data_IF_144294538998
#
_entry.id   IF_144294538998
#
_cell.length_a   1.000
_cell.length_b   1.000
_cell.length_c   1.000
_cell.angle_alpha   90.00
_cell.angle_beta   90.00
_cell.angle_gamma   90.00
#
_symmetry.space_group_name_H-M   'P 1'
#
loop_
_entity.id
_entity.type
_entity.pdbx_description
1 polymer ?
#
# COMPACT_ATOMS: atom_id res chain seq x y z
N UNK A 1 -16.91 -0.67 5.42
CA UNK A 1 -16.78 -0.31 4.01
C UNK A 1 -17.35 -1.54 3.28
N UNK A 2 -18.01 -0.98 2.52
CA UNK A 2 -18.24 -2.23 0.93
C UNK A 2 -17.75 -1.44 -0.41
N UNK A 3 -17.61 -2.50 -0.89
CA UNK A 3 -16.64 -2.38 -2.43
C UNK A 3 -17.56 -3.25 -3.08
N UNK A 4 -17.90 -3.34 -4.56
CA UNK A 4 -18.12 -4.10 -5.16
C UNK A 4 -17.17 -3.75 -6.56
N UNK A 5 -16.49 -5.18 -7.11
CA UNK A 5 -15.34 -4.77 -7.59
C UNK A 5 -15.74 -5.91 -8.75
N UNK A 6 -15.29 -5.67 -9.93
CA UNK A 6 -15.35 -6.94 -11.31
C UNK A 6 -14.25 -7.25 -11.39
N UNK A 7 -13.57 -8.68 -11.74
CA UNK A 7 -12.62 -9.30 -11.97
C UNK A 7 -11.98 -9.00 -13.40
N UNK A 8 -10.90 -9.06 -13.70
CA UNK A 8 -10.64 -8.90 -15.19
C UNK A 8 -11.30 -9.86 -15.91
N UNK A 9 -11.53 -10.81 -15.55
CA UNK A 9 -12.55 -11.89 -16.88
C UNK A 9 -13.53 -11.88 -16.80
N UNK A 10 -14.27 -10.57 -16.42
CA UNK A 10 -15.47 -9.97 -16.72
C UNK A 10 -16.53 -10.97 -16.01
N UNK A 11 -16.31 -11.74 -14.89
CA UNK A 11 -17.01 -12.27 -14.32
C UNK A 11 -18.11 -11.46 -13.10
N UNK A 12 -19.64 -11.78 -13.00
CA UNK A 12 -20.06 -11.18 -11.97
C UNK A 12 -19.78 -9.85 -10.91
N UNK A 13 -20.51 -8.87 -10.53
CA UNK A 13 -19.66 -8.24 -9.40
C UNK A 13 -19.45 -8.86 -8.03
N UNK A 14 -18.18 -9.01 -7.89
CA UNK A 14 -18.47 -9.24 -6.56
C UNK A 14 -18.35 -8.30 -5.26
N UNK A 15 -18.80 -8.53 -4.37
CA UNK A 15 -19.08 -7.28 -3.27
C UNK A 15 -17.95 -8.22 -1.62
N UNK A 16 -17.38 -6.89 -1.62
CA UNK A 16 -16.40 -7.41 -0.47
C UNK A 16 -16.84 -6.40 0.47
N UNK A 17 -17.08 -6.96 1.32
CA UNK A 17 -17.43 -6.11 3.03
C UNK A 17 -16.11 -6.24 4.19
N UNK A 18 -15.85 -5.13 4.72
CA UNK A 18 -14.55 -4.95 5.33
C UNK A 18 -14.83 -4.14 6.46
N UNK A 19 -14.66 -5.28 7.87
CA UNK A 19 -15.04 -4.50 9.19
C UNK A 19 -13.85 -4.14 9.69
N UNK A 20 -13.71 -3.09 10.33
CA UNK A 20 -12.56 -2.32 11.13
C UNK A 20 -13.08 -1.67 12.35
N UNK A 21 -12.10 -2.04 13.39
CA UNK A 21 -11.62 -1.99 14.75
C UNK A 21 -10.53 -0.92 14.68
N UNK A 22 -11.15 0.24 15.53
CA UNK A 22 -10.25 1.14 16.10
C UNK A 22 -10.16 1.50 17.38
N UNK A 23 -9.31 2.27 18.19
CA UNK A 23 -8.96 2.49 19.44
C UNK A 23 -9.84 3.88 19.48
N UNK A 24 -10.02 4.67 18.61
CA UNK A 24 -10.91 6.02 19.06
C UNK A 24 -12.24 6.17 19.80
N UNK A 25 -12.45 6.65 20.75
CA UNK A 25 -13.71 7.17 20.97
C UNK A 25 -14.76 7.27 20.31
N UNK A 26 -16.19 7.39 20.81
CA UNK A 26 -17.27 7.20 19.80
C UNK A 26 -17.43 8.61 19.83
N UNK A 27 -16.59 9.74 20.56
CA UNK A 27 -16.49 10.87 20.01
C UNK A 27 -15.83 11.32 19.26
N UNK A 28 -14.73 10.54 19.16
CA UNK A 28 -13.93 10.83 18.08
C UNK A 28 -14.22 9.82 16.66
N UNK A 29 -14.97 8.79 16.58
CA UNK A 29 -15.08 8.31 16.18
C UNK A 29 -16.20 8.17 14.91
N UNK A 30 -16.36 9.63 14.55
CA UNK A 30 -17.53 10.07 13.36
C UNK A 30 -17.07 9.50 11.95
N UNK A 31 -18.53 9.37 11.26
CA UNK A 31 -18.36 8.74 10.22
C UNK A 31 -17.07 9.11 8.40
N UNK A 32 -17.45 10.75 9.20
CA UNK A 32 -16.30 10.98 8.12
C UNK A 32 -14.89 11.09 8.91
N UNK A 33 -14.22 10.89 9.64
CA UNK A 33 -13.19 11.05 10.41
C UNK A 33 -13.09 9.11 10.30
N UNK A 34 -13.80 8.11 10.53
CA UNK A 34 -13.35 6.81 9.93
C UNK A 34 -13.02 6.81 8.32
N UNK A 35 -13.98 7.37 7.49
CA UNK A 35 -13.91 7.03 6.37
C UNK A 35 -12.65 7.68 5.85
N UNK A 36 -11.71 8.74 5.90
CA UNK A 36 -10.52 9.16 6.40
C UNK A 36 -9.05 8.17 6.21
N UNK A 37 -9.45 8.53 7.72
CA UNK A 37 -8.53 7.26 7.94
C UNK A 37 -8.71 5.66 6.96
N UNK A 38 -9.80 5.22 7.03
CA UNK A 38 -9.58 3.91 6.11
C UNK A 38 -9.54 4.83 4.60
N UNK A 39 -9.57 5.15 3.83
CA UNK A 39 -9.05 5.52 2.91
C UNK A 39 -7.55 6.25 3.10
N UNK A 40 -7.03 7.16 3.72
CA UNK A 40 -5.69 6.83 3.92
C UNK A 40 -4.66 5.84 4.12
N UNK A 41 -5.21 4.94 4.72
CA UNK A 41 -4.48 3.32 4.41
C UNK A 41 -3.86 3.07 3.12
N UNK A 42 -4.82 3.49 2.13
CA UNK A 42 -4.97 2.96 0.76
C UNK A 42 -3.64 4.08 0.00
N UNK A 43 -3.14 4.86 0.67
CA UNK A 43 -1.77 5.62 -0.06
C UNK A 43 -0.28 4.95 0.78
N UNK A 44 -0.65 3.94 1.37
CA UNK A 44 0.46 3.31 2.02
C UNK A 44 0.87 2.23 0.75
N UNK A 45 -0.51 1.22 0.29
CA UNK A 45 -0.56 0.64 -0.91
C UNK A 45 0.40 1.19 -1.68
N UNK A 46 -0.57 2.52 -2.23
CA UNK A 46 -0.20 3.28 -3.19
C UNK A 46 1.38 3.50 -3.52
N UNK A 47 1.92 3.89 -2.12
CA UNK A 47 3.04 5.07 -2.54
C UNK A 47 4.42 4.29 -2.05
N UNK A 48 4.25 2.80 -1.19
CA UNK A 48 5.46 2.06 -0.40
C UNK A 48 5.40 0.50 -1.34
N UNK A 49 3.95 0.13 -1.22
CA UNK A 49 3.97 -1.33 -1.81
C UNK A 49 3.96 -1.40 -3.48
N UNK A 50 3.41 -0.73 -4.00
CA UNK A 50 3.27 -0.30 -5.46
C UNK A 50 4.69 0.12 -6.05
N UNK A 51 5.21 1.40 -5.02
CA UNK A 51 6.88 1.95 -5.70
C UNK A 51 7.58 0.74 -5.49
N UNK A 52 7.99 -0.29 -4.49
CA UNK A 52 8.31 -1.56 -3.86
C UNK A 52 8.68 -2.41 -5.04
N UNK A 53 6.96 -3.09 -5.20
CA UNK A 53 7.06 -3.97 -6.52
C UNK A 53 7.42 -3.50 -8.06
N UNK A 54 7.36 -2.71 -8.12
CA UNK A 54 6.60 -2.16 -9.78
C UNK A 54 8.46 -1.25 -10.00
N UNK A 55 8.45 -0.53 -9.05
CA UNK A 55 9.77 0.50 -9.38
C UNK A 55 11.10 0.04 -9.13
N UNK A 56 11.13 -0.88 -7.71
CA UNK A 56 12.08 -1.37 -6.82
C UNK A 56 12.60 -2.92 -8.06
N UNK A 57 11.10 -3.00 -8.65
CA UNK A 57 11.31 -4.20 -8.97
C UNK A 57 11.24 -5.60 -8.32
N UNK A 58 10.63 -5.32 -7.32
CA UNK A 58 10.42 -6.56 -6.37
C UNK A 58 9.71 -7.96 -6.50
N UNK A 59 8.98 -7.81 -7.57
CA UNK A 59 7.92 -9.10 -7.39
C UNK A 59 9.16 -10.03 -9.19
N UNK A 60 9.48 -9.11 -10.25
CA UNK A 60 10.57 -10.01 -10.21
C UNK A 60 12.17 -10.19 -9.63
N UNK A 61 12.42 -10.67 -8.35
CA UNK A 61 13.32 -10.78 -8.00
C UNK A 61 13.64 -12.02 -7.74
N UNK A 62 14.45 -12.98 -8.04
CA UNK A 62 14.74 -14.29 -7.88
C UNK A 62 15.66 -14.58 -6.60
N UNK A 63 15.63 -13.59 -5.86
CA UNK A 63 16.14 -13.71 -4.17
C UNK A 63 15.97 -14.65 -3.64
N UNK A 64 15.90 -16.07 -3.01
CA UNK A 64 15.08 -16.95 -2.26
C UNK A 64 15.97 -17.67 -1.75
N UNK A 65 17.00 -17.53 -1.37
CA UNK A 65 18.16 -18.37 -0.09
C UNK A 65 18.09 -17.04 1.27
N UNK A 66 18.17 -18.27 2.52
CA UNK A 66 18.34 -17.61 3.70
C UNK A 66 17.80 -16.23 4.56
N UNK A 67 18.20 -15.35 4.61
CA UNK A 67 17.92 -14.26 5.21
C UNK A 67 17.76 -12.68 3.53
N UNK A 68 18.30 -13.23 2.54
CA UNK A 68 18.83 -11.92 1.26
C UNK A 68 17.52 -11.44 1.19
N UNK A 69 16.19 -12.39 1.01
CA UNK A 69 14.74 -11.74 0.44
C UNK A 69 14.20 -10.45 1.30
N UNK A 70 15.00 -10.97 3.06
CA UNK A 70 14.03 -9.88 3.78
C UNK A 70 15.49 -8.51 3.57
N UNK A 71 16.67 -9.01 3.64
CA UNK A 71 17.45 -7.81 3.91
C UNK A 71 17.55 -7.00 2.35
N UNK A 72 17.34 -7.44 1.19
CA UNK A 72 16.86 -6.32 0.07
C UNK A 72 15.66 -5.69 0.59
N UNK A 73 14.36 -6.61 1.21
CA UNK A 73 13.21 -5.46 1.31
C UNK A 73 13.96 -4.55 2.00
N UNK A 74 14.36 -4.92 3.20
CA UNK A 74 15.01 -3.26 3.92
C UNK A 74 15.50 -2.64 3.40
N UNK A 75 16.60 -2.72 2.31
CA UNK A 75 17.24 -2.24 1.43
C UNK A 75 15.93 -1.16 0.87
N UNK A 76 15.01 -2.01 -0.03
CA UNK A 76 14.42 -1.08 -0.67
C UNK A 76 13.57 -0.10 0.15
N UNK A 77 12.73 -0.53 1.74
CA UNK A 77 12.20 0.30 2.26
C UNK A 77 13.28 1.56 2.63
N UNK A 78 14.55 1.57 2.83
CA UNK A 78 15.37 2.53 3.54
C UNK A 78 15.50 3.57 2.14
N UNK A 79 15.78 2.51 0.94
CA UNK A 79 15.86 4.05 -0.15
C UNK A 79 14.57 4.65 -0.88
N UNK A 80 12.97 4.01 -0.56
CA UNK A 80 11.85 4.43 -0.68
C UNK A 80 11.86 5.66 0.38
N UNK A 81 12.36 5.44 2.15
CA UNK A 81 12.25 6.31 2.82
C UNK A 81 13.03 7.63 2.73
N UNK A 82 14.49 7.34 2.07
CA UNK A 82 15.16 8.26 1.58
C UNK A 82 14.66 9.05 0.83
N UNK A 83 13.90 8.31 -0.48
CA UNK A 83 13.51 9.42 -1.48
C UNK A 83 11.94 10.42 -0.80
N UNK A 84 11.23 9.75 -0.06
CA UNK A 84 10.18 10.82 0.51
C UNK A 84 10.78 11.63 1.35
N UNK A 85 11.85 11.55 2.25
CA UNK A 85 12.66 12.64 3.22
C UNK A 85 13.14 13.74 2.37
N UNK A 86 13.43 13.56 1.09
CA UNK A 86 13.93 14.35 0.37
C UNK A 86 13.02 15.10 -0.31
N UNK A 87 11.71 15.05 -0.35
CA UNK A 87 10.56 15.73 -1.01
C UNK A 87 10.29 14.79 -2.38
N UNK A 88 10.26 13.75 -2.74
CA UNK A 88 10.50 13.02 -3.61
C UNK A 88 8.73 12.13 -3.71
N UNK A 89 7.53 12.77 -3.88
CA UNK A 89 6.66 12.35 -3.36
C UNK A 89 5.70 11.27 -4.55
N UNK A 90 6.50 11.58 -5.88
CA UNK A 90 6.15 10.58 -6.83
C UNK A 90 6.88 9.72 -7.38
N UNK A 91 7.67 9.06 -6.46
CA UNK A 91 8.97 8.53 -6.79
C UNK A 91 8.72 7.56 -8.08
N UNK A 92 7.84 7.24 -8.20
CA UNK A 92 7.13 6.13 -9.95
C UNK A 92 7.87 7.15 -10.56
N UNK A 93 7.19 8.16 -10.66
CA UNK A 93 7.41 9.08 -12.32
C UNK A 93 8.88 10.29 -11.82
N UNK A 94 9.82 9.79 -10.74
CA UNK A 94 10.90 10.72 -10.77
C UNK A 94 11.98 9.68 -11.35
N UNK A 95 12.20 7.87 -10.71
CA UNK A 95 13.16 7.76 -11.17
C UNK A 95 12.70 6.61 -12.92
N UNK A 96 11.39 6.89 -12.85
CA UNK A 96 11.23 5.99 -14.48
C UNK A 96 11.01 7.08 -15.75
#
# INVERSE_FOLDING_TARGET
>A
MERLFTDLHGEKPKKDIQFYITSLSAEEADSQALLEIIRGQWSIENSLHWVRDVVFDEDRSQIRIGSEPRVFASIRNLAISLLNLHGFKKIATTIT
#
